data_IF_595457205112
#
_entry.id   IF_595457205112
#
_cell.length_a   1.000
_cell.length_b   1.000
_cell.length_c   1.000
_cell.angle_alpha   90.00
_cell.angle_beta   90.00
_cell.angle_gamma   90.00
#
_symmetry.space_group_name_H-M   'P 1'
#
loop_
_entity.id
_entity.type
_entity.pdbx_description
1 polymer ?
#
# COMPACT_ATOMS: atom_id res chain seq x y z
N UNK A 1 -6.54 19.32 -0.66
CA UNK A 1 -5.91 17.94 -0.01
C UNK A 1 -5.97 16.70 -0.54
N UNK A 2 -7.20 16.35 -0.57
CA UNK A 2 -7.29 15.19 -2.01
C UNK A 2 -6.38 14.48 -2.65
N UNK A 3 -5.68 15.26 -3.04
CA UNK A 3 -5.12 14.87 -4.33
C UNK A 3 -3.95 14.64 -3.36
N UNK A 4 -3.21 15.52 -2.45
CA UNK A 4 -2.34 14.87 -2.27
C UNK A 4 -2.41 13.70 -1.33
N UNK A 5 -3.32 13.16 -0.68
CA UNK A 5 -3.40 12.07 0.31
C UNK A 5 -3.64 10.92 -0.91
N UNK A 6 -4.11 10.78 -1.98
CA UNK A 6 -4.20 10.04 -3.35
C UNK A 6 -2.55 9.73 -4.04
N UNK A 7 -2.03 10.88 -3.85
CA UNK A 7 -0.34 11.15 -4.23
C UNK A 7 0.53 10.27 -3.30
N UNK A 8 -0.05 10.27 -2.39
CA UNK A 8 0.84 9.49 -1.21
C UNK A 8 0.29 8.01 -0.40
N UNK A 9 -0.39 7.58 -1.20
CA UNK A 9 -1.13 6.12 -1.24
C UNK A 9 -2.13 5.86 0.08
N UNK A 10 -2.97 7.51 0.39
CA UNK A 10 -3.91 7.14 1.21
C UNK A 10 -3.19 7.63 2.35
N UNK A 11 -1.94 8.18 2.78
CA UNK A 11 -1.49 8.68 4.03
C UNK A 11 -1.54 9.91 4.25
N UNK A 12 -2.03 10.18 5.40
CA UNK A 12 -2.32 11.19 5.88
C UNK A 12 -1.47 12.01 6.41
N UNK A 13 -0.19 10.99 6.77
CA UNK A 13 1.44 11.65 7.81
C UNK A 13 1.88 12.64 7.30
N UNK A 14 1.75 12.90 6.01
CA UNK A 14 2.17 14.41 5.50
C UNK A 14 1.81 15.26 6.06
N UNK A 15 0.77 15.35 6.14
CA UNK A 15 -0.10 16.60 6.18
C UNK A 15 -0.21 17.18 7.77
N UNK A 16 0.53 18.71 7.70
CA UNK A 16 0.91 19.77 8.82
C UNK A 16 -0.14 20.10 9.07
N UNK A 17 -1.62 20.08 8.83
CA UNK A 17 -3.05 20.77 8.99
C UNK A 17 -3.62 19.52 10.26
N UNK A 18 -2.98 18.40 10.17
CA UNK A 18 -3.61 17.65 11.14
C UNK A 18 -2.97 17.58 12.66
N UNK A 19 -3.78 17.27 13.25
CA UNK A 19 -2.95 16.90 14.67
C UNK A 19 -2.07 15.58 14.69
N UNK A 20 -1.09 15.35 15.84
CA UNK A 20 -0.81 14.22 15.97
C UNK A 20 -2.04 12.72 16.35
N UNK A 21 -2.74 13.37 16.90
CA UNK A 21 -4.02 12.13 17.26
C UNK A 21 -4.73 12.22 16.40
N UNK A 22 -5.38 13.10 14.90
CA UNK A 22 -6.30 12.57 14.52
C UNK A 22 -4.91 12.09 13.11
N UNK A 23 -3.76 12.30 13.21
CA UNK A 23 -3.22 11.28 12.39
C UNK A 23 -3.12 9.89 12.58
N UNK A 24 -2.99 9.71 13.98
CA UNK A 24 -2.71 8.37 14.67
C UNK A 24 -4.14 7.35 14.32
N UNK A 25 -5.26 8.52 14.42
CA UNK A 25 -6.75 7.83 14.01
C UNK A 25 -6.58 7.19 12.25
N UNK A 26 -6.06 8.27 11.67
CA UNK A 26 -5.95 7.66 10.24
C UNK A 26 -4.96 7.40 9.61
N UNK A 27 -4.35 6.32 10.19
CA UNK A 27 -3.64 5.27 9.41
C UNK A 27 -3.71 4.35 8.90
N UNK A 28 -3.12 4.08 7.09
CA UNK A 28 -3.27 3.21 6.18
C UNK A 28 -2.92 2.01 7.07
N UNK A 29 -3.48 0.89 6.25
CA UNK A 29 -3.08 -0.60 6.82
C UNK A 29 -1.75 -0.99 6.85
N UNK A 30 -0.62 0.02 6.15
CA UNK A 30 0.85 0.00 6.17
C UNK A 30 1.48 0.23 7.30
N UNK A 31 0.89 1.30 8.03
CA UNK A 31 1.29 2.55 8.91
C UNK A 31 0.87 1.65 10.30
N UNK A 32 -0.78 1.20 10.69
CA UNK A 32 -0.71 -0.29 11.88
C UNK A 32 -0.12 -1.38 12.13
N UNK A 33 0.27 -1.14 13.57
CA UNK A 33 1.07 -2.11 13.67
C UNK A 33 0.12 -3.68 13.96
N UNK A 34 0.81 -4.50 12.82
CA UNK A 34 0.37 -5.97 12.11
C UNK A 34 -0.05 -6.58 13.50
N UNK A 35 0.85 -6.92 15.08
CA UNK A 35 0.57 -7.45 16.14
C UNK A 35 -1.22 -6.81 16.65
N UNK A 36 -1.54 -5.29 16.09
CA UNK A 36 -3.17 -5.91 16.82
C UNK A 36 -3.85 -6.41 15.61
N UNK A 37 -3.81 -6.58 14.36
CA UNK A 37 -4.82 -7.75 13.87
C UNK A 37 -4.42 -8.96 14.04
N UNK A 38 -3.46 -9.15 14.76
CA UNK A 38 -3.60 -11.12 15.11
C UNK A 38 -3.65 -10.97 16.77
N UNK A 39 -3.79 -9.84 17.59
CA UNK A 39 -4.57 -9.96 18.68
C UNK A 39 -6.18 -10.41 18.16
N UNK A 40 -6.65 -9.44 17.37
CA UNK A 40 -8.20 -9.39 17.32
C UNK A 40 -8.95 -10.48 16.22
N UNK A 41 -7.57 -10.99 15.62
CA UNK A 41 -7.63 -12.33 15.38
C UNK A 41 -8.13 -13.33 15.98
N UNK A 42 -6.38 -13.51 17.02
CA UNK A 42 -6.67 -14.33 17.87
C UNK A 42 -8.18 -14.42 19.10
N UNK A 43 -8.41 -13.18 19.44
CA UNK A 43 -9.92 -13.22 20.39
C UNK A 43 -10.70 -13.77 19.63
N UNK A 44 -11.15 -13.35 18.18
CA UNK A 44 -12.22 -14.31 17.51
C UNK A 44 -12.12 -15.58 17.28
N UNK A 45 -10.69 -16.19 17.24
CA UNK A 45 -10.54 -17.30 16.81
C UNK A 45 -11.38 -18.57 17.64
N UNK A 46 -11.70 -18.15 19.23
CA UNK A 46 -12.00 -18.82 20.18
C UNK A 46 -13.53 -19.43 20.04
N UNK A 47 -13.94 -18.17 19.08
CA UNK A 47 -15.37 -18.28 18.72
C UNK A 47 -15.55 -18.78 16.98
N UNK A 48 -14.92 -19.08 16.48
CA UNK A 48 -14.76 -19.45 15.13
C UNK A 48 -13.87 -20.75 14.96
N UNK A 49 -14.89 -21.46 14.37
CA UNK A 49 -14.34 -22.70 13.51
C UNK A 49 -13.44 -22.92 12.73
N UNK A 50 -14.02 -21.78 11.57
CA UNK A 50 -13.38 -22.04 10.55
C UNK A 50 -11.73 -21.28 10.75
N UNK A 51 -11.00 -21.01 9.39
CA UNK A 51 -9.61 -20.44 9.50
C UNK A 51 -10.28 -18.71 9.19
N UNK A 52 -10.08 -17.30 9.88
CA UNK A 52 -9.66 -16.40 9.10
C UNK A 52 -9.18 -16.11 7.95
N UNK A 53 -9.82 -15.28 6.93
CA UNK A 53 -8.89 -14.76 5.87
C UNK A 53 -8.30 -13.42 6.51
N UNK A 54 -6.99 -13.27 7.15
CA UNK A 54 -6.03 -12.44 7.57
C UNK A 54 -5.13 -12.21 6.89
N UNK A 55 -4.97 -10.68 6.08
CA UNK A 55 -4.19 -10.14 5.58
C UNK A 55 -3.38 -9.57 6.30
N UNK A 56 -1.86 -9.74 6.18
CA UNK A 56 -0.83 -8.79 6.92
C UNK A 56 -0.13 -7.68 5.66
N UNK A 57 0.07 -6.55 6.27
CA UNK A 57 0.44 -5.43 5.40
C UNK A 57 1.85 -5.16 5.99
N UNK A 58 3.07 -5.14 5.26
CA UNK A 58 3.92 -4.97 5.97
C UNK A 58 4.68 -3.72 4.34
N UNK A 59 5.86 -2.84 5.11
CA UNK A 59 6.37 -1.98 4.05
C UNK A 59 7.68 -2.80 3.63
N UNK A 60 8.22 -2.48 2.64
CA UNK A 60 9.52 -3.44 1.81
C UNK A 60 10.56 -3.22 2.71
N UNK A 61 10.64 -2.05 3.52
CA UNK A 61 11.91 -1.93 4.45
C UNK A 61 11.86 -2.72 5.78
N UNK A 62 10.48 -3.67 5.88
CA UNK A 62 10.15 -3.58 7.09
C UNK A 62 11.53 -4.59 7.80
N UNK A 63 11.43 -4.47 8.80
CA UNK A 63 12.73 -5.29 9.73
C UNK A 63 12.55 -6.93 10.16
N UNK A 64 12.95 -7.75 9.36
CA UNK A 64 13.12 -9.51 9.44
C UNK A 64 12.46 -9.61 10.86
N UNK A 65 12.96 -9.19 11.76
CA UNK A 65 12.85 -9.47 13.37
C UNK A 65 11.78 -9.13 13.95
N UNK A 66 11.01 -8.05 13.38
CA UNK A 66 9.40 -8.07 13.23
C UNK A 66 8.67 -8.35 12.67
N UNK A 67 8.31 -8.88 11.56
CA UNK A 67 8.02 -9.89 10.74
C UNK A 67 7.80 -11.13 11.09
N UNK A 68 8.91 -11.85 11.51
CA UNK A 68 9.23 -13.12 12.23
C UNK A 68 8.48 -12.83 13.65
N UNK A 69 8.61 -12.08 14.69
CA UNK A 69 7.41 -12.20 15.70
C UNK A 69 6.12 -11.68 15.49
N UNK A 70 5.90 -11.23 14.60
CA UNK A 70 4.59 -11.14 13.67
C UNK A 70 3.30 -12.38 13.94
N UNK A 71 4.47 -13.00 13.15
CA UNK A 71 3.95 -14.46 12.54
C UNK A 71 4.31 -15.41 14.01
N UNK A 72 5.19 -15.31 14.40
CA UNK A 72 5.51 -15.59 15.79
C UNK A 72 4.17 -15.97 16.70
N UNK A 73 3.84 -14.57 17.07
CA UNK A 73 2.71 -14.05 18.11
C UNK A 73 1.36 -15.04 17.17
N UNK A 74 0.87 -14.89 15.96
CA UNK A 74 0.06 -15.75 15.31
C UNK A 74 0.14 -17.03 15.44
N UNK A 75 0.96 -17.88 15.21
CA UNK A 75 1.09 -18.92 15.86
C UNK A 75 1.00 -19.28 17.57
N UNK A 76 1.55 -18.39 18.28
CA UNK A 76 1.42 -18.25 19.52
C UNK A 76 0.22 -18.51 20.11
N UNK A 77 -0.32 -17.24 19.63
CA UNK A 77 -1.98 -17.16 19.58
C UNK A 77 -3.14 -17.67 19.39
N UNK A 78 -2.74 -19.39 18.59
CA UNK A 78 -3.71 -19.89 18.23
C UNK A 78 -4.44 -19.39 16.72
N UNK A 79 -4.49 -18.91 15.98
CA UNK A 79 -4.39 -18.59 15.06
C UNK A 79 -4.26 -19.60 13.88
N UNK A 80 -5.78 -20.17 13.45
CA UNK A 80 -5.28 -21.27 12.42
C UNK A 80 -4.39 -21.09 11.49
N UNK A 81 -4.46 -19.73 10.59
CA UNK A 81 -4.10 -19.61 9.41
C UNK A 81 -3.80 -17.86 9.26
N UNK A 82 -2.78 -17.73 8.33
CA UNK A 82 -2.81 -16.14 7.88
C UNK A 82 -3.27 -16.64 6.11
N UNK A 83 -3.11 -15.30 6.06
CA UNK A 83 -3.89 -15.52 4.36
C UNK A 83 -2.68 -14.71 3.26
N UNK A 84 -2.79 -13.32 3.19
CA UNK A 84 -1.73 -13.11 2.24
C UNK A 84 -1.23 -12.02 2.93
N UNK A 85 0.62 -11.84 2.90
CA UNK A 85 1.73 -11.73 3.17
C UNK A 85 1.82 -9.95 2.31
N UNK A 86 0.87 -8.64 2.18
CA UNK A 86 1.20 -7.97 1.43
C UNK A 86 2.31 -6.62 1.22
N UNK A 87 2.99 -6.55 0.60
CA UNK A 87 4.09 -5.55 0.37
C UNK A 87 4.00 -4.82 -0.86
N UNK A 88 4.60 -3.38 -0.62
CA UNK A 88 4.90 -2.91 -1.85
C UNK A 88 6.08 -3.26 -2.17
N UNK A 89 5.49 -2.87 -3.24
CA UNK A 89 7.28 -3.15 -4.57
C UNK A 89 7.93 -1.99 -4.36
N UNK A 90 9.87 -2.64 -4.07
CA UNK A 90 10.66 -1.59 -3.92
C UNK A 90 10.88 -0.30 -4.63
N UNK A 91 10.20 -0.33 -6.00
CA UNK A 91 10.51 0.06 -7.18
C UNK A 91 9.12 1.15 -7.54
N UNK A 92 8.39 1.41 -6.65
CA UNK A 92 6.98 2.77 -6.54
C UNK A 92 7.67 3.89 -6.36
N UNK A 93 9.29 3.88 -6.68
CA UNK A 93 9.62 5.33 -6.71
C UNK A 93 9.28 5.47 -8.08
N UNK A 94 8.59 6.52 -8.46
CA UNK A 94 8.25 8.07 -9.73
C UNK A 94 6.87 7.52 -10.46
N UNK A 95 5.86 7.86 -8.98
CA UNK A 95 4.20 8.87 -9.16
C UNK A 95 4.85 9.66 -9.85
N UNK A 96 5.82 10.58 -9.59
CA UNK A 96 6.37 11.82 -9.99
C UNK A 96 6.65 11.66 -11.46
N UNK A 97 7.53 10.89 -11.96
CA UNK A 97 8.30 10.65 -12.96
C UNK A 97 7.07 10.43 -14.10
N UNK A 98 5.88 9.42 -13.46
CA UNK A 98 4.96 8.86 -15.02
C UNK A 98 3.51 10.32 -14.61
N UNK A 99 3.86 11.48 -14.28
CA UNK A 99 2.99 12.47 -14.48
C UNK A 99 3.74 12.90 -15.65
N UNK A 100 4.92 13.56 -15.34
CA UNK A 100 5.96 14.44 -15.79
C UNK A 100 5.41 13.80 -17.64
N UNK A 101 5.78 12.34 -17.81
CA UNK A 101 5.65 11.30 -19.12
C UNK A 101 4.39 11.46 -19.56
N UNK A 102 3.34 11.74 -18.62
CA UNK A 102 1.74 12.33 -18.97
C UNK A 102 1.68 13.51 -19.81
N UNK A 103 2.35 14.32 -18.78
CA UNK A 103 2.41 15.34 -19.80
C UNK A 103 3.12 16.01 -21.19
N UNK A 104 4.30 15.21 -21.11
CA UNK A 104 4.89 15.30 -22.36
C UNK A 104 4.29 14.93 -23.16
N UNK A 105 3.77 13.33 -23.26
CA UNK A 105 3.03 12.51 -23.87
C UNK A 105 1.96 13.59 -24.81
N UNK A 106 1.08 13.90 -23.61
CA UNK A 106 -0.22 14.76 -24.56
C UNK A 106 -0.16 16.14 -25.10
N UNK A 107 1.17 16.80 -24.94
CA UNK A 107 1.85 17.47 -25.60
C UNK A 107 2.63 17.31 -27.38
N UNK A 108 3.08 15.92 -26.72
CA UNK A 108 3.52 15.36 -28.70
C UNK A 108 2.72 14.72 -29.19
N UNK A 109 1.46 13.84 -28.76
CA UNK A 109 0.21 13.73 -29.31
C UNK A 109 -0.15 14.85 -30.09
N UNK A 110 -0.77 15.86 -29.44
CA UNK A 110 -1.19 16.93 -30.14
C UNK A 110 -0.25 17.73 -31.49
N UNK A 111 0.94 17.18 -31.59
CA UNK A 111 2.07 17.96 -32.69
C UNK A 111 2.16 16.28 -33.78
N UNK A 112 1.96 15.19 -33.67
CA UNK A 112 1.84 14.50 -34.03
C UNK A 112 0.77 14.25 -34.82
N UNK A 113 -0.73 14.43 -35.07
CA UNK A 113 -2.03 14.46 -34.97
C UNK A 113 -2.07 15.84 -36.50
N UNK A 114 -1.70 16.67 -36.18
CA UNK A 114 -1.36 17.38 -37.01
C UNK A 114 -0.53 16.94 -38.57
N UNK A 115 0.08 15.96 -38.77
CA UNK A 115 1.06 15.65 -39.89
C UNK A 115 0.96 14.61 -40.37
N UNK A 116 -0.22 13.60 -40.14
CA UNK A 116 -0.97 12.61 -40.92
C UNK A 116 0.10 11.21 -41.27
N UNK A 117 1.15 11.07 -40.33
CA UNK A 117 2.49 10.08 -41.06
C UNK A 117 1.91 9.16 -39.80
N UNK A 118 1.38 7.82 -39.76
CA UNK A 118 1.27 6.59 -39.41
C UNK A 118 2.85 5.58 -39.87
N UNK A 119 3.81 6.11 -38.34
CA UNK A 119 4.73 4.99 -37.57
C UNK A 119 4.59 3.76 -37.48
N UNK A 120 3.88 3.66 -37.47
CA UNK A 120 3.44 1.68 -36.85
C UNK A 120 3.11 1.35 -38.46
N UNK A 121 3.29 1.26 -39.59
CA UNK A 121 3.36 0.57 -40.75
C UNK A 121 4.36 0.33 -41.82
N UNK A 122 5.57 0.38 -41.31
CA UNK A 122 7.02 0.13 -41.95
C UNK A 122 7.84 -0.74 -40.88
N UNK A 123 7.89 -1.94 -40.92
CA UNK A 123 8.62 -2.68 -40.36
C UNK A 123 8.92 -4.35 -40.47
#
# INVERSE_FOLDING_TARGET
MWSSIIGNDGSVQHLTQLTEEQKAIFKTSMEIDQRWLIEHAADRQMYVDQAQSLNLFFRPDVNIAYLHAVHFLAWKSGVKTLYYCRSEKLGKADKVSKRIEREIIQELDMTAIADGECLACEG
#
